data_IF_618992003612
#
_entry.id   IF_618992003612
#
_cell.length_a   1.000
_cell.length_b   1.000
_cell.length_c   1.000
_cell.angle_alpha   90.00
_cell.angle_beta   90.00
_cell.angle_gamma   90.00
#
_symmetry.space_group_name_H-M   'P 1'
#
loop_
_entity.id
_entity.type
_entity.pdbx_description
1 polymer ?
#
# COMPACT_ATOMS: atom_id res chain seq x y z
N UNK A 1 12.55 -20.81 18.37
CA UNK A 1 11.53 -21.97 18.22
C UNK A 1 10.34 -21.26 17.60
N UNK A 2 9.71 -20.44 18.13
CA UNK A 2 8.19 -19.96 17.87
C UNK A 2 8.14 -19.49 16.59
N UNK A 3 9.17 -18.67 16.13
CA UNK A 3 9.28 -18.50 14.48
C UNK A 3 8.44 -19.61 13.58
N UNK A 4 8.96 -20.42 13.88
CA UNK A 4 8.36 -21.83 12.95
C UNK A 4 7.09 -22.21 13.45
N UNK A 5 6.84 -22.45 14.64
CA UNK A 5 6.22 -23.84 15.36
C UNK A 5 5.24 -21.93 16.05
N UNK A 6 4.10 -22.25 15.26
CA UNK A 6 3.11 -21.07 16.19
C UNK A 6 2.34 -21.74 17.75
N UNK A 7 2.31 -22.65 17.81
CA UNK A 7 2.09 -23.33 19.31
C UNK A 7 2.93 -23.01 20.42
N UNK A 8 4.08 -22.65 19.95
CA UNK A 8 5.20 -22.31 21.01
C UNK A 8 5.16 -20.59 21.17
N UNK A 9 3.88 -20.01 20.12
CA UNK A 9 3.91 -18.79 20.60
C UNK A 9 2.71 -18.25 21.48
N UNK A 10 2.38 -19.15 22.29
CA UNK A 10 1.59 -18.92 23.36
C UNK A 10 2.27 -19.72 24.84
N UNK A 11 3.51 -20.31 24.12
CA UNK A 11 4.07 -20.88 25.45
C UNK A 11 4.51 -20.15 26.81
N UNK A 12 4.26 -20.20 27.99
CA UNK A 12 4.68 -19.43 29.09
C UNK A 12 3.73 -18.24 29.25
N UNK A 13 3.22 -18.18 28.18
CA UNK A 13 1.61 -16.83 28.47
C UNK A 13 1.21 -17.05 29.83
N UNK A 14 1.25 -15.81 30.53
CA UNK A 14 1.39 -14.23 30.60
C UNK A 14 2.86 -13.77 30.56
N UNK A 15 3.28 -14.90 31.48
CA UNK A 15 5.00 -14.37 31.70
C UNK A 15 6.12 -14.67 30.83
N UNK A 16 5.81 -14.01 29.66
CA UNK A 16 6.89 -13.84 28.67
C UNK A 16 7.93 -12.66 28.89
N UNK A 17 9.48 -13.32 28.97
CA UNK A 17 10.27 -12.03 28.91
C UNK A 17 10.64 -11.59 27.51
N UNK A 18 10.37 -10.86 27.67
CA UNK A 18 10.32 -9.40 26.12
C UNK A 18 12.24 -9.26 26.23
N UNK A 19 12.78 -10.30 25.55
CA UNK A 19 14.37 -9.66 25.09
C UNK A 19 14.28 -8.36 24.73
N UNK A 20 15.72 -7.68 25.01
CA UNK A 20 15.92 -6.10 24.50
C UNK A 20 16.11 -5.81 23.11
N UNK A 21 15.94 -7.12 22.27
CA UNK A 21 15.93 -6.33 20.40
C UNK A 21 14.62 -6.70 19.95
N UNK A 22 13.37 -7.56 20.79
CA UNK A 22 12.11 -7.55 20.51
C UNK A 22 11.37 -6.05 21.05
N UNK A 23 11.83 -5.27 22.27
CA UNK A 23 11.72 -3.77 22.91
C UNK A 23 11.88 -3.27 21.94
N UNK A 24 13.12 -3.08 21.53
CA UNK A 24 13.65 -2.24 20.41
C UNK A 24 12.75 -2.38 19.02
N UNK A 25 12.91 -3.28 18.57
CA UNK A 25 11.93 -3.48 17.39
C UNK A 25 10.24 -3.03 17.52
N UNK A 26 9.82 -3.28 18.47
CA UNK A 26 8.62 -2.36 18.68
C UNK A 26 8.86 -1.28 18.89
N UNK A 27 9.59 -0.89 19.51
CA UNK A 27 9.48 0.83 19.85
C UNK A 27 10.08 1.61 18.60
N UNK A 28 10.56 1.32 17.68
CA UNK A 28 10.81 1.68 16.57
C UNK A 28 9.84 1.83 15.49
N UNK A 29 9.28 0.61 15.03
CA UNK A 29 7.83 0.12 14.64
C UNK A 29 6.84 1.16 15.39
N UNK A 30 6.68 1.26 15.93
CA UNK A 30 5.69 1.76 16.76
C UNK A 30 5.60 3.33 16.25
N UNK A 31 7.02 4.12 16.46
CA UNK A 31 7.61 5.10 15.86
C UNK A 31 7.22 5.44 14.40
N UNK A 32 7.45 4.42 13.70
CA UNK A 32 7.37 4.61 12.13
C UNK A 32 6.11 4.66 11.86
N UNK A 33 5.04 3.92 11.97
CA UNK A 33 3.62 4.24 11.95
C UNK A 33 3.12 5.08 12.42
N UNK A 34 3.34 5.82 13.39
CA UNK A 34 2.49 6.69 14.02
C UNK A 34 3.46 8.06 12.99
N UNK A 35 4.74 8.04 12.56
CA UNK A 35 4.97 9.08 11.90
C UNK A 35 4.58 9.14 10.47
N UNK A 36 4.14 7.53 9.90
CA UNK A 36 3.47 7.47 8.52
C UNK A 36 1.72 8.03 8.79
N UNK A 37 1.35 7.88 10.02
CA UNK A 37 -0.11 8.11 10.44
C UNK A 37 0.12 9.85 10.27
N UNK A 38 0.81 10.56 10.81
CA UNK A 38 0.96 11.58 11.00
C UNK A 38 1.03 12.15 9.47
N UNK A 39 2.13 11.74 8.76
CA UNK A 39 2.07 11.89 7.32
C UNK A 39 1.04 11.78 6.48
N UNK A 40 0.28 10.94 6.49
CA UNK A 40 -1.08 10.52 5.91
C UNK A 40 -2.46 11.78 6.03
N UNK A 41 -1.89 11.85 7.42
CA UNK A 41 -3.11 13.44 7.91
C UNK A 41 -2.96 14.34 7.38
N UNK A 42 -1.71 15.18 6.92
CA UNK A 42 -1.16 15.93 6.20
C UNK A 42 -1.29 15.70 4.33
N UNK A 43 -1.59 14.21 4.35
CA UNK A 43 -1.29 14.59 2.49
C UNK A 43 -2.84 14.69 2.21
N UNK A 44 -2.75 15.30 0.23
CA UNK A 44 -4.04 15.76 0.04
C UNK A 44 -5.30 14.18 0.24
N UNK A 45 -6.33 14.74 0.32
CA UNK A 45 -7.54 13.57 0.37
C UNK A 45 -7.36 12.76 -1.11
N UNK A 46 -6.74 11.45 -0.98
CA UNK A 46 -7.32 10.87 -1.88
C UNK A 46 -8.49 9.50 -1.54
N UNK A 47 -9.09 8.56 -2.86
CA UNK A 47 -10.08 7.98 -2.71
C UNK A 47 -9.67 6.94 -1.38
N UNK A 48 -8.80 6.07 -1.63
CA UNK A 48 -7.77 5.47 -0.72
C UNK A 48 -7.64 5.85 0.63
N UNK A 49 -7.79 7.17 1.39
CA UNK A 49 -7.37 7.78 2.35
C UNK A 49 -8.58 7.27 3.77
N UNK A 50 -9.42 7.39 3.29
CA UNK A 50 -10.52 6.56 4.78
C UNK A 50 -9.80 5.22 5.23
N UNK A 51 -9.65 4.53 4.05
CA UNK A 51 -9.03 2.79 4.18
C UNK A 51 -7.60 3.06 5.31
N UNK A 52 -6.89 3.77 4.37
CA UNK A 52 -5.27 3.77 5.02
C UNK A 52 -5.49 4.59 6.36
N UNK A 53 -6.20 5.93 6.59
CA UNK A 53 -6.30 5.88 7.96
C UNK A 53 -6.49 4.70 8.96
N UNK A 54 -7.80 4.27 8.62
CA UNK A 54 -8.16 2.86 9.34
C UNK A 54 -7.60 2.28 9.83
N UNK A 55 -6.57 1.30 8.99
CA UNK A 55 -6.26 0.80 8.59
C UNK A 55 -4.37 1.11 9.88
N UNK A 56 -3.90 1.99 9.78
CA UNK A 56 -2.78 2.57 10.30
C UNK A 56 -3.08 3.16 11.57
N UNK A 57 -4.51 2.88 11.99
CA UNK A 57 -4.75 2.96 13.62
C UNK A 57 -5.42 2.23 13.91
N UNK A 58 -5.77 0.93 13.45
CA UNK A 58 -6.21 -0.44 13.69
C UNK A 58 -4.88 -1.33 13.74
N UNK A 59 -3.52 -1.00 13.31
CA UNK A 59 -2.21 -1.57 13.12
C UNK A 59 -1.39 -1.07 14.35
N UNK A 60 -1.52 0.22 15.00
CA UNK A 60 -1.06 0.96 15.65
C UNK A 60 -1.73 0.51 17.19
N UNK A 61 -3.26 -0.05 16.77
CA UNK A 61 -3.96 -0.16 18.15
C UNK A 61 -3.58 -1.68 18.47
N UNK A 62 -3.09 -2.45 17.51
CA UNK A 62 -3.24 -3.75 17.52
C UNK A 62 -1.49 -3.80 18.37
N UNK A 63 -0.49 -2.94 17.66
CA UNK A 63 0.34 -2.98 18.52
C UNK A 63 1.11 -2.49 19.61
N UNK A 64 -0.13 -2.01 20.16
CA UNK A 64 0.01 -0.97 21.19
C UNK A 64 -0.65 -2.10 22.22
N UNK A 65 -1.76 -2.85 21.94
CA UNK A 65 -2.08 -3.59 22.45
C UNK A 65 -1.72 -5.17 22.81
N UNK A 66 -0.89 -5.29 21.70
CA UNK A 66 -0.26 -6.33 21.69
C UNK A 66 1.09 -6.52 22.46
N UNK A 67 1.75 -4.89 22.86
CA UNK A 67 2.45 -5.05 23.86
C UNK A 67 2.26 -4.76 25.81
N UNK A 68 0.94 -4.19 25.58
CA UNK A 68 0.52 -4.13 26.85
C UNK A 68 -0.41 -5.07 27.39
N UNK A 69 -0.26 -6.31 26.53
CA UNK A 69 -0.77 -8.01 26.36
C UNK A 69 -0.29 -8.47 26.54
N UNK A 70 1.29 -8.53 26.58
CA UNK A 70 2.70 -9.48 26.42
C UNK A 70 2.25 -10.46 24.70
N UNK A 71 1.75 -9.87 24.37
CA UNK A 71 1.26 -10.95 22.58
C UNK A 71 2.11 -10.49 21.86
N UNK A 72 3.60 -10.36 22.48
CA UNK A 72 4.77 -10.11 21.80
C UNK A 72 5.15 -10.92 20.62
N UNK A 73 5.15 -12.30 20.86
CA UNK A 73 5.47 -13.19 19.90
C UNK A 73 4.33 -13.04 18.41
N UNK A 74 3.02 -13.13 19.01
CA UNK A 74 2.39 -12.74 18.06
C UNK A 74 2.28 -11.35 16.94
N UNK A 75 2.80 -10.39 17.81
CA UNK A 75 2.44 -9.09 17.16
C UNK A 75 3.73 -8.56 16.50
N UNK A 76 4.88 -9.37 16.57
CA UNK A 76 6.20 -9.64 15.87
C UNK A 76 5.98 -10.55 14.72
N UNK A 77 5.22 -11.53 14.60
CA UNK A 77 4.84 -12.33 13.27
C UNK A 77 3.87 -11.18 12.74
N UNK A 78 3.03 -10.59 13.50
CA UNK A 78 2.19 -9.72 12.47
C UNK A 78 3.17 -8.42 12.12
N UNK A 79 3.95 -8.12 12.36
CA UNK A 79 4.54 -6.82 11.58
C UNK A 79 5.38 -7.71 10.59
N UNK A 80 6.25 -8.45 11.23
CA UNK A 80 7.22 -9.33 9.80
C UNK A 80 6.33 -9.13 8.63
N UNK A 81 5.04 -9.67 8.92
CA UNK A 81 4.32 -10.20 7.49
C UNK A 81 3.50 -8.85 7.07
N UNK A 82 3.72 -7.52 7.34
CA UNK A 82 3.18 -6.22 6.87
C UNK A 82 4.53 -5.66 6.13
N UNK A 83 5.54 -6.02 6.99
CA UNK A 83 6.73 -4.72 6.47
C UNK A 83 7.61 -5.35 5.09
N UNK A 84 7.35 -6.66 4.86
CA UNK A 84 7.66 -7.82 3.87
C UNK A 84 7.41 -6.92 2.76
N UNK A 85 5.99 -6.97 2.20
CA UNK A 85 5.57 -6.22 0.75
C UNK A 85 5.45 -4.63 1.09
N UNK A 86 6.06 -4.18 2.00
CA UNK A 86 5.98 -2.50 1.94
C UNK A 86 7.10 -1.85 1.46
N UNK A 87 8.49 -2.66 2.08
CA UNK A 87 9.48 -2.53 1.13
C UNK A 87 9.74 -2.74 0.11
N UNK A 88 8.87 -3.60 -0.13
CA UNK A 88 9.20 -3.64 -2.10
C UNK A 88 8.36 -3.13 -2.76
N UNK A 89 7.04 -2.14 -2.19
CA UNK A 89 6.39 -0.95 -2.79
C UNK A 89 6.87 -0.03 -2.66
N UNK A 90 7.62 0.24 -1.72
CA UNK A 90 8.31 1.33 -1.57
C UNK A 90 9.64 1.40 -2.11
N UNK A 91 10.23 0.31 -2.51
CA UNK A 91 11.44 0.46 -3.48
C UNK A 91 11.06 0.19 -4.90
N UNK A 92 9.69 -0.03 -5.56
CA UNK A 92 9.28 0.58 -6.23
C UNK A 92 9.01 2.04 -7.18
N UNK A 93 8.55 2.45 -6.12
CA UNK A 93 7.84 4.03 -6.28
C UNK A 93 9.95 4.63 -6.76
N UNK A 94 10.31 3.90 -5.89
CA UNK A 94 12.07 4.82 -5.70
C UNK A 94 11.80 4.24 -6.99
N UNK A 95 12.54 3.28 -7.75
CA UNK A 95 12.69 3.04 -9.00
C UNK A 95 12.02 3.67 -9.97
N UNK A 96 10.98 3.65 -10.28
CA UNK A 96 9.91 4.69 -11.00
C UNK A 96 10.59 6.13 -11.27
N UNK A 97 10.26 6.61 -10.21
CA UNK A 97 10.96 8.20 -9.84
C UNK A 97 12.61 8.43 -9.81
N UNK A 98 13.45 7.57 -9.07
CA UNK A 98 15.23 8.33 -10.03
C UNK A 98 15.07 7.66 -10.90
N UNK A 99 15.32 6.58 -11.90
CA UNK A 99 15.93 6.10 -12.92
C UNK A 99 15.76 6.27 -13.97
N UNK A 100 14.17 6.47 -14.10
CA UNK A 100 13.64 6.08 -15.57
C UNK A 100 13.46 4.63 -16.08
N UNK A 101 13.88 3.76 -14.90
CA UNK A 101 13.81 2.04 -15.71
C UNK A 101 12.13 2.05 -15.44
N UNK A 102 11.44 2.13 -16.59
CA UNK A 102 10.20 1.21 -16.36
C UNK A 102 10.42 0.18 -16.07
N UNK A 103 10.30 -0.73 -16.78
CA UNK A 103 10.48 -2.32 -16.80
C UNK A 103 11.04 -3.17 -15.49
N UNK A 104 11.99 -2.16 -14.88
CA UNK A 104 12.38 -2.85 -13.54
C UNK A 104 11.16 -2.50 -12.22
N UNK A 105 10.71 -0.76 -12.74
CA UNK A 105 9.16 -1.16 -11.81
C UNK A 105 7.99 -1.89 -11.86
N UNK A 106 7.98 -2.05 -13.00
CA UNK A 106 6.72 -3.20 -13.74
C UNK A 106 7.05 -4.29 -12.93
N UNK A 107 8.33 -5.05 -12.98
CA UNK A 107 8.72 -6.14 -12.47
C UNK A 107 8.42 -6.23 -11.16
N UNK A 108 9.25 -4.90 -10.16
CA UNK A 108 9.07 -5.35 -8.64
C UNK A 108 7.13 -4.68 -8.17
N UNK A 109 6.78 -4.39 -9.36
CA UNK A 109 5.22 -4.36 -9.23
C UNK A 109 4.67 -5.56 -8.69
N UNK A 110 5.10 -6.33 -9.86
CA UNK A 110 4.65 -7.97 -9.90
C UNK A 110 4.89 -8.99 -9.00
N UNK A 111 6.44 -8.58 -8.54
CA UNK A 111 6.68 -8.84 -7.55
C UNK A 111 5.96 -8.79 -5.96
N UNK A 112 6.32 -7.51 -5.81
CA UNK A 112 5.12 -6.62 -4.65
C UNK A 112 3.80 -7.67 -4.81
N UNK A 113 2.90 -8.00 -5.80
CA UNK A 113 1.51 -8.06 -5.80
C UNK A 113 2.06 -9.51 -5.16
N UNK A 114 2.74 -10.40 -5.95
CA UNK A 114 2.78 -11.70 -5.32
C UNK A 114 3.19 -12.00 -3.90
N UNK A 115 4.09 -11.00 -3.34
CA UNK A 115 4.30 -11.37 -2.13
C UNK A 115 3.28 -10.70 -1.19
N UNK A 116 2.31 -9.59 -1.62
CA UNK A 116 1.37 -9.44 -0.72
C UNK A 116 -0.21 -10.00 -0.78
N UNK A 117 -0.11 -10.66 -2.03
CA UNK A 117 -1.50 -11.98 -1.82
C UNK A 117 -0.71 -12.78 -0.89
N UNK A 118 0.46 -13.79 -1.37
CA UNK A 118 0.67 -14.57 -0.13
C UNK A 118 1.16 -14.23 1.26
N UNK A 119 1.28 -13.40 1.63
CA UNK A 119 1.70 -13.03 2.80
C UNK A 119 0.78 -12.69 3.76
N UNK A 120 -0.45 -11.99 3.07
CA UNK A 120 -1.67 -11.02 3.23
C UNK A 120 -2.73 -12.03 3.56
N UNK A 121 -3.10 -12.74 2.03
CA UNK A 121 -3.84 -12.92 2.47
C UNK A 121 -4.03 -14.69 2.34
N UNK A 122 -2.80 -15.37 1.99
CA UNK A 122 -2.66 -16.73 2.35
C UNK A 122 -1.82 -17.16 3.80
N UNK A 123 -0.98 -16.48 4.33
CA UNK A 123 -0.04 -16.63 5.65
C UNK A 123 -0.86 -15.98 6.66
N UNK A 124 -1.49 -14.84 6.73
CA UNK A 124 -2.26 -14.07 7.74
C UNK A 124 -3.17 -14.79 7.90
N UNK A 125 -3.92 -14.92 7.53
CA UNK A 125 -5.49 -15.36 7.74
C UNK A 125 -4.98 -16.84 8.63
N UNK A 126 -4.39 -18.25 8.02
CA UNK A 126 -4.10 -19.10 7.93
C UNK A 126 -3.44 -19.19 9.54
N UNK A 127 -2.32 -18.41 9.78
CA UNK A 127 -1.56 -18.77 10.67
C UNK A 127 -1.71 -17.91 11.70
N UNK A 128 -1.67 -16.39 11.28
CA UNK A 128 -2.28 -15.53 12.51
C UNK A 128 -3.51 -16.03 12.85
N UNK A 129 -4.54 -15.68 12.40
CA UNK A 129 -6.07 -15.56 12.58
C UNK A 129 -6.56 -16.89 13.26
N UNK A 130 -5.71 -18.42 12.98
CA UNK A 130 -6.22 -19.53 13.31
C UNK A 130 -5.24 -19.41 15.11
N UNK A 131 -4.35 -19.22 14.71
CA UNK A 131 -3.33 -19.30 16.11
C UNK A 131 -4.05 -18.00 17.04
N UNK A 132 -4.53 -17.29 16.59
CA UNK A 132 -5.52 -16.26 17.83
C UNK A 132 -6.65 -16.24 18.24
N UNK A 133 -7.45 -17.30 17.28
CA UNK A 133 -8.98 -17.54 17.38
C UNK A 133 -8.73 -19.00 17.89
N UNK A 134 -8.06 -20.16 17.78
CA UNK A 134 -8.28 -21.65 18.02
C UNK A 134 -7.13 -21.68 19.25
N UNK A 135 -5.59 -21.30 19.05
CA UNK A 135 -4.79 -21.81 19.62
C UNK A 135 -4.76 -21.52 20.98
N UNK A 136 -4.99 -20.32 21.09
CA UNK A 136 -5.14 -19.30 22.16
C UNK A 136 -6.42 -19.65 23.23
N UNK A 137 -7.25 -20.13 22.74
CA UNK A 137 -8.42 -20.81 23.60
C UNK A 137 -8.05 -22.37 24.30
N UNK A 138 -7.15 -23.05 23.53
CA UNK A 138 -6.52 -23.86 24.77
C UNK A 138 -5.21 -23.72 25.56
N UNK A 139 -5.13 -21.60 25.73
CA UNK A 139 -4.08 -21.85 26.56
C UNK A 139 -4.52 -20.80 27.56
N UNK A 140 -5.87 -20.34 27.50
CA UNK A 140 -6.16 -19.27 28.74
C UNK A 140 -7.83 -19.11 28.64
N UNK A 141 -8.78 -18.79 29.28
CA UNK A 141 -9.99 -18.58 29.14
C UNK A 141 -10.24 -16.87 28.64
N UNK A 142 -11.34 -17.13 27.66
CA UNK A 142 -11.66 -15.76 27.17
C UNK A 142 -12.05 -14.32 27.86
N UNK A 143 -10.84 -13.54 27.86
CA UNK A 143 -11.52 -12.27 28.24
C UNK A 143 -11.74 -10.99 27.28
N UNK A 144 -12.00 -10.01 27.94
CA UNK A 144 -12.66 -9.16 27.12
C UNK A 144 -11.47 -8.49 25.68
N UNK A 145 -10.40 -8.67 26.32
CA UNK A 145 -9.25 -8.22 25.50
C UNK A 145 -8.92 -8.98 24.88
N UNK A 146 -9.23 -10.18 24.29
CA UNK A 146 -9.26 -11.66 23.22
C UNK A 146 -10.06 -11.17 22.38
N UNK A 147 -11.42 -11.06 22.59
CA UNK A 147 -12.57 -10.43 21.49
C UNK A 147 -11.78 -9.05 21.02
N UNK A 148 -11.43 -8.34 21.29
CA UNK A 148 -10.94 -6.98 21.03
C UNK A 148 -9.86 -7.38 20.18
N UNK A 149 -9.19 -8.16 20.39
CA UNK A 149 -7.74 -8.09 19.64
C UNK A 149 -8.34 -8.87 18.14
N UNK A 150 -9.33 -10.40 18.57
CA UNK A 150 -9.41 -10.58 17.53
C UNK A 150 -10.06 -9.42 16.40
N UNK A 151 -11.52 -9.08 16.99
CA UNK A 151 -11.94 -8.18 16.26
C UNK A 151 -11.21 -7.07 15.21
N UNK A 152 -10.54 -6.33 15.97
CA UNK A 152 -9.30 -5.90 14.96
C UNK A 152 -7.98 -6.42 14.09
N UNK A 153 -7.56 -7.62 14.33
CA UNK A 153 -7.34 -8.80 13.56
C UNK A 153 -8.00 -9.24 12.23
N UNK A 154 -9.33 -9.31 12.64
CA UNK A 154 -10.63 -9.29 11.41
C UNK A 154 -10.66 -8.10 10.67
N UNK A 155 -10.78 -6.67 11.12
CA UNK A 155 -10.57 -5.93 10.46
C UNK A 155 -9.69 -5.43 9.71
N UNK A 156 -8.65 -5.47 9.74
CA UNK A 156 -7.01 -5.73 9.57
C UNK A 156 -7.46 -6.72 7.92
N UNK A 157 -7.57 -8.18 8.19
CA UNK A 157 -8.00 -9.02 7.41
C UNK A 157 -8.94 -8.53 5.67
N UNK A 158 -10.30 -8.03 6.71
CA UNK A 158 -11.30 -7.21 5.48
C UNK A 158 -10.63 -5.99 4.68
N UNK A 159 -9.43 -5.00 5.36
CA UNK A 159 -8.47 -4.54 4.28
C UNK A 159 -7.47 -4.62 3.14
N UNK A 160 -7.02 -5.99 3.83
CA UNK A 160 -6.16 -6.68 2.92
C UNK A 160 -6.79 -7.33 1.76
N UNK A 161 -8.08 -8.08 2.12
CA UNK A 161 -8.68 -8.25 0.81
C UNK A 161 -9.20 -7.26 0.17
N UNK A 162 -9.78 -6.10 0.33
CA UNK A 162 -9.70 -4.78 -0.55
C UNK A 162 -8.99 -4.23 -1.18
N UNK A 163 -7.60 -3.99 -0.94
CA UNK A 163 -6.57 -4.04 -1.48
C UNK A 163 -5.64 -5.32 -2.57
N UNK A 164 -5.79 -6.35 -1.95
CA UNK A 164 -5.61 -7.28 -3.13
C UNK A 164 -6.79 -7.51 -3.68
N UNK A 165 -8.09 -6.84 -3.99
CA UNK A 165 -8.58 -6.05 -5.31
C UNK A 165 -8.32 -5.46 -5.72
N UNK A 166 -7.93 -4.73 -5.37
CA UNK A 166 -6.97 -3.15 -6.15
C UNK A 166 -5.93 -3.56 -6.85
N UNK A 167 -5.14 -4.48 -6.05
CA UNK A 167 -3.96 -4.77 -6.89
C UNK A 167 -4.31 -5.76 -7.78
N UNK A 168 -4.95 -6.68 -7.73
CA UNK A 168 -5.06 -7.86 -8.78
C UNK A 168 -5.90 -6.80 -10.29
N UNK A 169 -7.07 -6.30 -9.74
CA UNK A 169 -7.36 -5.19 -11.17
C UNK A 169 -6.23 -4.81 -11.59
N UNK A 170 -4.92 -4.18 -11.08
CA UNK A 170 -4.09 -3.75 -11.66
C UNK A 170 -3.16 -4.30 -12.57
N UNK A 171 -3.22 -5.70 -11.66
CA UNK A 171 -2.20 -6.94 -12.63
C UNK A 171 -2.71 -7.42 -13.52
N UNK A 172 -4.33 -7.22 -13.76
CA UNK A 172 -5.29 -7.71 -14.76
C UNK A 172 -4.81 -6.68 -16.21
N UNK A 173 -5.05 -5.54 -15.85
CA UNK A 173 -5.26 -4.49 -16.71
C UNK A 173 -3.74 -4.70 -17.53
N UNK A 174 -2.54 -4.87 -16.37
CA UNK A 174 -1.13 -4.53 -16.82
C UNK A 174 -1.13 -5.56 -17.78
N UNK A 175 -1.69 -6.78 -17.56
CA UNK A 175 -1.17 -8.24 -18.51
C UNK A 175 -2.13 -7.61 -19.91
N UNK A 176 -3.17 -7.52 -19.19
CA UNK A 176 -3.96 -7.26 -21.24
C UNK A 176 -3.09 -6.71 -21.89
N UNK A 177 -2.70 -5.18 -21.32
CA UNK A 177 -2.21 -4.11 -21.98
C UNK A 177 -0.66 -4.48 -22.78
N UNK A 178 -0.06 -5.53 -21.58
CA UNK A 178 1.32 -6.14 -22.48
C UNK A 178 0.92 -7.34 -23.25
N UNK A 179 -0.36 -7.85 -23.25
CA UNK A 179 -0.70 -8.59 -24.67
C UNK A 179 -0.85 -7.96 -25.62
N UNK A 180 -1.53 -6.77 -26.07
CA UNK A 180 -1.93 -5.71 -26.77
C UNK A 180 -0.68 -5.54 -27.35
N UNK A 181 0.71 -5.43 -26.88
CA UNK A 181 1.82 -5.12 -27.42
C UNK A 181 2.70 -6.15 -28.45
N UNK A 182 1.96 -6.96 -28.86
CA UNK A 182 2.36 -7.91 -30.33
C UNK A 182 1.09 -8.25 -31.35
N UNK A 183 0.24 -7.91 -31.33
CA UNK A 183 -0.86 -8.02 -32.07
C UNK A 183 -1.88 -6.47 -32.26
N UNK A 184 -1.28 -5.41 -33.19
CA UNK A 184 -1.71 -4.50 -33.38
C UNK A 184 -3.18 -4.83 -34.29
N UNK A 185 -4.24 -3.99 -33.95
CA UNK A 185 -5.44 -3.86 -34.45
C UNK A 185 -6.91 -3.73 -34.11
N UNK A 186 -7.86 -2.71 -33.70
CA UNK A 186 -8.70 -2.55 -33.24
C UNK A 186 -9.19 -3.86 -32.39
N UNK A 187 -9.56 -3.25 -31.16
CA UNK A 187 -11.38 -3.03 -30.01
C UNK A 187 -11.94 -1.91 -29.30
N UNK A 188 -11.45 -0.97 -29.87
CA UNK A 188 -12.50 0.55 -28.98
C UNK A 188 -13.73 0.06 -28.73
N UNK A 189 -14.55 -1.45 -28.97
CA UNK A 189 -16.18 -1.87 -29.02
C UNK A 189 -16.31 -2.72 -27.86
N UNK A 190 -16.02 -3.36 -26.89
CA UNK A 190 -16.15 -4.48 -25.83
C UNK A 190 -16.34 -3.71 -24.46
N UNK A 191 -16.59 -2.94 -24.43
CA UNK A 191 -16.61 -2.24 -22.76
C UNK A 191 -18.25 -1.75 -22.42
N UNK A 192 -19.28 -1.60 -23.14
CA UNK A 192 -20.66 -1.32 -23.08
C UNK A 192 -21.45 -2.36 -22.63
N UNK A 193 -21.03 -3.63 -22.71
CA UNK A 193 -22.47 -4.33 -22.26
C UNK A 193 -22.52 -5.30 -20.89
N UNK A 194 -21.07 -5.02 -19.92
CA UNK A 194 -21.58 -5.43 -18.74
C UNK A 194 -21.75 -4.63 -17.75
N UNK A 195 -22.36 -3.24 -17.85
CA UNK A 195 -22.54 -2.61 -16.69
C UNK A 195 -24.35 -2.80 -16.40
N UNK A 196 -24.76 -3.33 -17.06
CA UNK A 196 -26.33 -3.37 -17.31
C UNK A 196 -27.31 -4.56 -16.21
N UNK A 197 -26.42 -4.54 -14.95
CA UNK A 197 -27.37 -4.48 -13.68
C UNK A 197 -26.95 -5.03 -12.33
N UNK A 198 -27.22 -3.88 -11.63
CA UNK A 198 -27.45 -3.36 -10.22
C UNK A 198 -26.66 -2.59 -9.67
N UNK A 199 -26.80 -1.31 -9.25
CA UNK A 199 -26.59 -0.68 -8.02
C UNK A 199 -26.71 1.30 -8.58
N UNK A 200 -27.37 1.79 -8.78
CA UNK A 200 -27.14 3.05 -9.00
C UNK A 200 -26.51 3.61 -6.97
N UNK A 201 -25.84 4.27 -6.85
CA UNK A 201 -25.86 5.70 -5.84
C UNK A 201 -24.18 6.24 -6.10
N UNK A 202 -23.65 7.08 -6.15
CA UNK A 202 -22.26 8.11 -5.79
C UNK A 202 -21.66 7.60 -7.04
N UNK A 203 -21.51 7.80 -8.32
CA UNK A 203 -20.62 8.18 -9.29
C UNK A 203 -20.92 9.90 -9.76
N UNK A 204 -20.83 10.02 -8.93
CA UNK A 204 -20.44 12.06 -9.45
C UNK A 204 -18.93 12.41 -9.40
N UNK A 205 -18.27 11.99 -8.41
CA UNK A 205 -16.52 12.76 -8.39
C UNK A 205 -15.68 11.69 -8.93
N UNK A 206 -15.75 10.92 -9.82
CA UNK A 206 -14.59 10.11 -10.53
C UNK A 206 -14.26 10.74 -11.60
N UNK A 207 -15.20 11.29 -12.20
CA UNK A 207 -14.80 11.97 -13.21
C UNK A 207 -14.27 13.57 -13.81
N UNK A 208 -14.24 13.69 -12.77
CA UNK A 208 -13.42 15.28 -12.99
C UNK A 208 -12.08 15.58 -12.46
N UNK A 209 -11.47 14.36 -11.73
CA UNK A 209 -9.57 13.61 -11.39
C UNK A 209 -9.39 13.37 -12.37
N UNK A 210 -9.77 12.53 -13.46
CA UNK A 210 -9.36 11.98 -14.79
C UNK A 210 -8.91 13.01 -15.56
N UNK A 211 -9.53 13.39 -15.58
CA UNK A 211 -9.04 14.68 -16.82
C UNK A 211 -8.31 15.82 -16.24
N UNK A 212 -8.22 16.55 -14.89
CA UNK A 212 -7.13 17.03 -14.15
C UNK A 212 -5.70 16.42 -14.52
N UNK A 213 -5.57 14.69 -14.31
CA UNK A 213 -4.44 14.28 -14.45
C UNK A 213 -4.12 14.43 -15.53
N UNK A 214 -4.68 13.70 -16.67
CA UNK A 214 -4.32 14.18 -18.01
C UNK A 214 -3.80 15.39 -18.37
N UNK A 215 -4.40 16.28 -18.04
CA UNK A 215 -4.22 18.21 -18.39
C UNK A 215 -2.97 18.53 -17.85
N UNK A 216 -2.63 17.87 -16.67
CA UNK A 216 -1.59 18.23 -16.15
C UNK A 216 -0.24 17.30 -16.63
N UNK A 217 -0.79 16.13 -17.07
CA UNK A 217 0.32 15.34 -17.83
C UNK A 217 0.60 16.16 -19.29
N UNK A 218 -0.30 16.45 -19.59
CA UNK A 218 -0.20 17.08 -21.18
C UNK A 218 0.95 18.31 -21.02
N UNK A 219 0.42 18.91 -20.22
CA UNK A 219 1.22 20.54 -19.70
C UNK A 219 2.54 20.83 -19.18
N UNK A 220 2.30 19.10 -18.94
CA UNK A 220 4.34 18.78 -17.98
C UNK A 220 5.12 18.61 -19.21
N UNK A 221 3.71 17.96 -20.50
CA UNK A 221 4.65 17.41 -22.05
C UNK A 221 5.13 18.52 -22.64
N UNK A 222 4.67 19.59 -22.84
CA UNK A 222 4.61 21.04 -23.34
C UNK A 222 5.12 21.77 -22.99
N UNK A 223 5.37 21.98 -22.02
CA UNK A 223 6.22 22.72 -21.21
C UNK A 223 7.84 22.01 -21.26
N UNK A 224 7.91 21.09 -21.58
CA UNK A 224 9.29 20.16 -21.75
C UNK A 224 9.95 20.10 -23.47
N UNK A 225 9.39 20.81 -24.47
CA UNK A 225 9.55 20.96 -25.64
C UNK A 225 10.59 21.93 -25.40
N UNK A 226 11.65 21.70 -26.18
CA UNK A 226 13.04 23.21 -26.44
C UNK A 226 13.02 23.77 -27.17
N UNK A 227 11.47 24.23 -27.73
CA UNK A 227 10.99 25.49 -28.08
C UNK A 227 10.78 26.41 -27.26
N UNK A 228 10.47 26.51 -26.05
CA UNK A 228 10.59 27.24 -25.14
C UNK A 228 11.97 27.70 -24.45
N UNK A 229 12.79 26.93 -24.19
CA UNK A 229 14.24 27.69 -24.34
C UNK A 229 14.92 28.49 -25.28
N UNK A 230 14.80 28.42 -26.59
CA UNK A 230 15.15 28.77 -27.69
C UNK A 230 14.48 29.77 -27.80
N UNK A 231 13.16 29.99 -27.68
CA UNK A 231 12.54 31.27 -27.98
C UNK A 231 12.81 32.43 -26.81
N UNK A 232 12.55 32.30 -25.68
CA UNK A 232 13.47 32.69 -24.36
C UNK A 232 15.02 33.12 -24.77
N UNK A 233 15.84 32.30 -25.29
CA UNK A 233 17.05 33.04 -25.79
C UNK A 233 16.98 34.40 -26.76
N UNK A 234 16.11 33.43 -27.91
CA UNK A 234 15.82 34.81 -29.14
C UNK A 234 15.23 35.73 -28.82
N UNK A 235 14.84 35.71 -27.83
CA UNK A 235 13.90 37.41 -27.65
C UNK A 235 14.85 37.47 -26.65
N UNK A 236 15.45 37.35 -25.35
CA UNK A 236 16.73 37.78 -24.98
C UNK A 236 17.98 38.47 -25.59
N UNK A 237 18.24 37.55 -26.93
CA UNK A 237 19.37 38.43 -27.92
C UNK A 237 18.66 39.21 -28.71
N UNK A 238 17.39 39.83 -29.26
CA UNK A 238 16.83 40.61 -29.85
C UNK A 238 16.61 42.17 -28.45
N UNK A 239 16.14 41.76 -27.77
CA UNK A 239 16.24 42.70 -26.64
C UNK A 239 17.35 43.39 -26.35
N UNK A 240 18.60 42.71 -26.34
CA UNK A 240 19.95 43.18 -26.14
C UNK A 240 20.40 44.07 -27.24
N UNK A 241 20.21 43.51 -28.74
CA UNK A 241 20.59 44.37 -29.55
C UNK A 241 19.76 45.33 -29.96
N UNK A 242 18.71 45.88 -29.56
CA UNK A 242 17.98 46.75 -29.15
C UNK A 242 18.43 47.71 -28.45
N UNK A 243 18.78 47.38 -27.67
CA UNK A 243 19.40 48.43 -26.10
C UNK A 243 20.66 48.93 -26.37
N UNK A 244 21.41 48.61 -27.79
CA UNK A 244 22.53 49.00 -28.00
C UNK A 244 22.50 49.45 -29.47
N UNK A 245 21.27 49.70 -30.13
CA UNK A 245 21.36 51.05 -30.95
C UNK A 245 20.53 52.30 -30.65
N UNK A 246 20.53 52.41 -29.44
CA UNK A 246 19.93 53.74 -28.78
C UNK A 246 21.28 54.16 -27.90
#
# INVERSE_FOLDING_TARGET
>A
PWFWNLRECWAQYPVQVMERAHYWYYMLELGFYLSLLLRISVDVRRKDFREQVIHHLATITLLSFSYCANYIRIGTLVMLLHDSSDILLESAKMFNYGTGWKSTSDALFVVFAGVFLVTRLIIFPRKIIHTTLVLSMESFEPFAGYYFFNAMLMVLQALHIFWAWLILRMVYKFLKGNLEGDERSDEESQVEEEEGRKGEEDDADQDFCWEKSTLNSKLSMLTSSCVLNNLANHRASLSNKMRKAQ
#
